data_IF_352538664938
#
_entry.id   IF_352538664938
#
_cell.length_a   1.000
_cell.length_b   1.000
_cell.length_c   1.000
_cell.angle_alpha   90.00
_cell.angle_beta   90.00
_cell.angle_gamma   90.00
#
_symmetry.space_group_name_H-M   'P 1'
#
loop_
_entity.id
_entity.type
_entity.pdbx_description
1 polymer ?
#
# COMPACT_ATOMS: atom_id res chain seq x y z
N UNK A 1 -26.35 -69.65 51.62
CA UNK A 1 -26.55 -68.78 51.80
C UNK A 1 -24.92 -67.81 51.51
N UNK A 2 -24.02 -67.91 50.80
CA UNK A 2 -22.72 -67.65 50.68
C UNK A 2 -22.42 -66.80 49.86
N UNK A 3 -22.96 -67.24 48.85
CA UNK A 3 -22.47 -66.95 46.82
C UNK A 3 -23.11 -65.50 46.53
N UNK A 4 -24.33 -64.98 47.54
CA UNK A 4 -24.92 -63.49 46.75
C UNK A 4 -23.96 -62.17 47.33
N UNK A 5 -23.34 -62.47 48.73
CA UNK A 5 -22.81 -61.57 49.36
C UNK A 5 -21.62 -60.59 48.88
N UNK A 6 -20.71 -61.75 47.78
CA UNK A 6 -19.32 -61.31 47.02
C UNK A 6 -19.81 -60.10 45.83
N UNK A 7 -20.85 -60.31 45.16
CA UNK A 7 -20.93 -59.90 44.18
C UNK A 7 -21.60 -57.52 44.59
N UNK A 8 -22.20 -57.97 45.47
CA UNK A 8 -22.55 -56.19 45.44
C UNK A 8 -21.32 -55.62 46.25
N UNK A 9 -20.37 -55.76 46.55
CA UNK A 9 -19.00 -55.10 46.99
C UNK A 9 -17.95 -54.69 45.72
N UNK A 10 -17.96 -55.56 44.80
CA UNK A 10 -17.39 -55.07 43.61
C UNK A 10 -17.77 -54.28 43.09
N UNK A 11 -19.20 -54.31 42.79
CA UNK A 11 -19.87 -53.20 41.68
C UNK A 11 -20.52 -51.55 42.72
N UNK A 12 -19.95 -51.78 44.30
CA UNK A 12 -20.05 -50.23 45.10
C UNK A 12 -18.44 -49.90 44.71
N UNK A 13 -17.52 -50.71 44.45
CA UNK A 13 -16.36 -50.17 44.40
C UNK A 13 -16.01 -50.02 42.74
N UNK A 14 -16.48 -49.98 41.75
CA UNK A 14 -16.24 -49.62 40.76
C UNK A 14 -17.23 -48.13 39.88
N UNK A 15 -17.79 -48.01 40.87
CA UNK A 15 -18.83 -46.67 41.03
C UNK A 15 -18.17 -45.88 41.85
N UNK A 16 -17.46 -45.92 42.89
CA UNK A 16 -16.80 -45.17 43.36
C UNK A 16 -15.60 -44.59 42.86
N UNK A 17 -15.04 -45.03 41.72
CA UNK A 17 -13.86 -45.04 41.23
C UNK A 17 -13.88 -43.88 40.13
N UNK A 18 -15.19 -43.96 39.12
CA UNK A 18 -15.23 -43.35 38.02
C UNK A 18 -15.66 -41.85 38.37
N UNK A 19 -15.82 -41.28 39.65
CA UNK A 19 -16.18 -39.79 39.86
C UNK A 19 -15.30 -39.07 39.90
N UNK A 20 -13.68 -39.25 39.80
CA UNK A 20 -12.25 -39.01 40.06
C UNK A 20 -11.37 -38.45 38.70
N UNK A 21 -12.45 -38.43 37.66
CA UNK A 21 -11.51 -38.15 36.83
C UNK A 21 -12.40 -37.02 35.90
N UNK A 22 -13.08 -36.08 36.40
CA UNK A 22 -13.73 -34.96 35.76
C UNK A 22 -12.34 -34.56 35.32
N UNK A 23 -12.34 -34.03 33.68
CA UNK A 23 -10.68 -32.78 32.71
C UNK A 23 -10.68 -32.01 33.59
N UNK A 24 -10.23 -31.18 34.42
CA UNK A 24 -9.47 -29.97 34.97
C UNK A 24 -9.30 -29.54 33.04
N UNK A 25 -10.62 -28.81 33.04
CA UNK A 25 -10.09 -27.61 31.95
C UNK A 25 -9.01 -26.67 32.75
N UNK A 26 -7.72 -27.53 31.71
CA UNK A 26 -6.57 -26.58 31.96
C UNK A 26 -7.35 -25.49 31.51
N UNK A 27 -7.40 -23.76 31.94
CA UNK A 27 -7.91 -22.49 31.95
C UNK A 27 -6.06 -22.50 31.56
N UNK A 28 -5.67 -22.27 29.80
CA UNK A 28 -4.19 -21.76 29.75
C UNK A 28 -4.31 -20.11 30.38
N UNK A 29 -4.04 -20.16 31.77
CA UNK A 29 -4.22 -18.22 32.00
C UNK A 29 -2.69 -17.84 31.29
N UNK A 30 -2.85 -16.59 30.53
CA UNK A 30 -1.85 -15.95 30.23
C UNK A 30 -0.98 -15.27 31.46
N UNK A 31 0.58 -15.89 31.39
CA UNK A 31 1.76 -15.73 32.44
C UNK A 31 1.06 -14.05 32.91
N UNK A 32 0.56 -13.34 34.56
CA UNK A 32 0.53 -12.03 34.87
C UNK A 32 1.64 -11.52 34.78
N UNK A 33 3.07 -12.11 34.58
CA UNK A 33 4.46 -11.36 34.34
C UNK A 33 5.23 -12.34 33.91
N UNK A 34 6.61 -11.62 33.07
CA UNK A 34 7.50 -12.13 32.21
C UNK A 34 8.44 -11.49 33.13
N UNK A 35 9.60 -12.22 33.78
CA UNK A 35 10.70 -11.74 34.44
C UNK A 35 10.69 -11.35 35.69
N UNK A 36 9.23 -11.59 36.63
CA UNK A 36 8.87 -10.55 37.44
C UNK A 36 8.39 -9.10 37.30
N UNK A 37 8.13 -8.68 35.87
CA UNK A 37 7.57 -7.57 35.28
C UNK A 37 6.22 -8.23 35.11
N UNK A 38 4.96 -7.24 35.20
CA UNK A 38 3.76 -7.36 34.94
C UNK A 38 3.89 -7.17 33.65
N UNK A 39 2.76 -7.80 32.68
CA UNK A 39 2.77 -7.75 31.45
C UNK A 39 2.14 -6.15 31.30
N UNK A 40 2.33 -5.19 30.39
CA UNK A 40 2.15 -3.95 29.84
C UNK A 40 1.17 -3.83 29.45
N UNK A 41 0.16 -3.38 29.90
CA UNK A 41 -1.19 -2.88 29.16
C UNK A 41 -0.46 -2.50 28.30
N UNK A 42 -1.51 -2.80 26.82
CA UNK A 42 -1.68 -1.55 25.93
C UNK A 42 -2.41 -0.31 25.84
N UNK A 43 -3.40 -0.11 26.69
CA UNK A 43 -4.21 0.96 26.75
C UNK A 43 -3.83 2.02 26.80
N UNK A 44 -2.92 2.70 27.61
CA UNK A 44 -2.02 3.93 27.58
C UNK A 44 -2.01 4.39 26.43
N UNK A 45 -1.24 3.46 25.50
CA UNK A 45 -0.38 3.81 23.97
C UNK A 45 -1.76 3.54 23.04
N UNK A 46 -2.42 2.77 22.75
CA UNK A 46 -3.98 3.09 22.17
C UNK A 46 -4.83 4.36 22.24
N UNK A 47 -4.98 4.57 23.52
CA UNK A 47 -5.71 5.79 23.84
C UNK A 47 -5.33 7.12 22.93
N UNK A 48 -3.55 7.15 22.94
CA UNK A 48 -3.13 7.67 21.89
C UNK A 48 -3.14 8.28 20.63
N UNK A 49 -3.32 6.59 19.90
CA UNK A 49 -3.24 6.25 18.81
C UNK A 49 -4.51 6.14 17.62
N UNK A 50 -5.46 5.68 18.93
CA UNK A 50 -6.53 4.98 18.34
C UNK A 50 -7.56 6.26 17.45
N UNK A 51 -7.28 7.80 17.96
CA UNK A 51 -8.13 9.25 17.20
C UNK A 51 -7.67 9.21 15.70
N UNK A 52 -6.02 9.08 15.37
CA UNK A 52 -5.56 8.80 14.29
C UNK A 52 -5.84 7.62 13.11
N UNK A 53 -7.26 6.58 13.56
CA UNK A 53 -7.71 5.82 13.01
C UNK A 53 -8.87 6.42 12.56
N UNK A 54 -9.49 5.53 11.35
CA UNK A 54 -10.43 6.09 10.88
C UNK A 54 -11.06 5.38 10.20
N UNK A 55 -12.84 5.11 10.18
CA UNK A 55 -13.43 4.47 9.17
C UNK A 55 -13.24 5.02 7.96
N UNK A 56 -13.40 4.22 7.01
CA UNK A 56 -13.82 4.43 5.43
C UNK A 56 -14.88 3.89 5.18
N UNK A 57 -15.98 5.05 4.72
CA UNK A 57 -17.53 4.61 4.02
C UNK A 57 -17.39 5.02 2.85
N UNK A 58 -17.45 4.15 1.71
CA UNK A 58 -17.79 4.65 -0.16
C UNK A 58 -18.97 4.23 -0.55
N UNK A 59 -19.42 4.91 -1.32
CA UNK A 59 -20.70 5.15 -2.32
C UNK A 59 -20.09 4.74 -3.71
N UNK A 60 -20.37 4.32 -4.72
CA UNK A 60 -19.89 4.32 -5.85
C UNK A 60 -21.21 3.60 -6.84
N UNK A 61 -21.10 3.73 -8.19
CA UNK A 61 -21.53 2.96 -8.80
C UNK A 61 -20.37 1.83 -9.84
N UNK A 62 -21.34 0.59 -9.93
CA UNK A 62 -20.39 -0.25 -10.73
C UNK A 62 -20.05 0.04 -11.93
N UNK A 63 -18.99 0.35 -12.64
CA UNK A 63 -19.44 0.42 -14.37
C UNK A 63 -19.27 -1.04 -14.88
N UNK A 64 -20.28 -0.89 -16.11
CA UNK A 64 -20.82 -1.84 -17.05
C UNK A 64 -19.55 -1.99 -18.08
N UNK A 65 -18.27 -2.12 -17.45
CA UNK A 65 -17.26 -2.58 -19.05
C UNK A 65 -15.49 -3.49 -18.03
N UNK A 66 -15.56 -3.74 -18.72
CA UNK A 66 -14.11 -4.87 -18.43
C UNK A 66 -13.54 -5.25 -17.45
N UNK A 67 -13.58 -6.91 -17.01
CA UNK A 67 -12.95 -7.33 -15.67
C UNK A 67 -11.71 -7.02 -16.15
N UNK A 68 -11.79 -6.18 -14.72
CA UNK A 68 -10.28 -6.07 -13.97
C UNK A 68 -10.53 -6.87 -13.26
N UNK A 69 -9.63 -8.34 -13.28
CA UNK A 69 -9.02 -8.95 -12.67
C UNK A 69 -8.50 -8.36 -10.59
N UNK A 70 -9.81 -8.42 -9.86
CA UNK A 70 -8.76 -8.06 -8.76
C UNK A 70 -8.70 -8.95 -8.79
N UNK A 71 -7.32 -8.85 -7.55
CA UNK A 71 -6.54 -10.49 -7.16
C UNK A 71 -7.27 -10.86 -6.57
N UNK A 72 -7.37 -12.59 -6.41
CA UNK A 72 -8.64 -13.35 -5.58
C UNK A 72 -7.84 -12.84 -3.99
N UNK A 73 -7.40 -12.52 -3.63
CA UNK A 73 -6.82 -12.00 -2.59
C UNK A 73 -7.85 -11.15 -2.06
N UNK A 74 -7.98 -9.97 -3.01
CA UNK A 74 -9.14 -9.10 -2.35
C UNK A 74 -10.84 -9.34 -2.37
N UNK A 75 -10.58 -10.41 -3.35
CA UNK A 75 -12.06 -10.70 -3.51
C UNK A 75 -13.17 -10.86 -2.15
N UNK A 76 -12.01 -11.90 -0.87
CA UNK A 76 -13.08 -11.86 -0.08
C UNK A 76 -13.16 -10.52 1.15
N UNK A 77 -12.66 -9.29 0.39
CA UNK A 77 -12.88 -8.07 1.34
C UNK A 77 -14.21 -7.38 0.93
N UNK A 78 -14.83 -7.73 -0.38
CA UNK A 78 -15.78 -7.03 -1.17
C UNK A 78 -16.65 -7.81 -1.33
N UNK A 79 -16.84 -9.46 -0.67
CA UNK A 79 -17.99 -10.38 -1.00
C UNK A 79 -17.94 -10.59 -2.53
N UNK A 80 -18.79 -11.93 -2.95
CA UNK A 80 -19.28 -12.36 -4.10
C UNK A 80 -19.89 -11.48 -4.75
N UNK A 81 -21.08 -11.17 -4.15
CA UNK A 81 -21.97 -9.82 -4.90
C UNK A 81 -21.42 -8.76 -5.65
N UNK A 82 -20.54 -8.46 -5.51
CA UNK A 82 -19.46 -7.10 -5.93
C UNK A 82 -19.02 -7.41 -7.88
N UNK A 83 -18.74 -8.66 -7.24
CA UNK A 83 -18.24 -9.54 -9.00
C UNK A 83 -19.13 -10.09 -9.87
N UNK A 84 -20.28 -10.61 -9.61
CA UNK A 84 -21.42 -10.98 -10.15
C UNK A 84 -21.90 -10.25 -11.40
N UNK A 85 -21.25 -10.79 -12.71
CA UNK A 85 -21.87 -10.11 -13.96
C UNK A 85 -23.34 -10.01 -14.47
N UNK A 86 -24.10 -8.49 -14.46
CA UNK A 86 -25.51 -8.49 -14.60
C UNK A 86 -25.67 -7.32 -14.66
N UNK A 87 -25.86 -7.08 -16.06
CA UNK A 87 -25.70 -6.04 -17.15
C UNK A 87 -26.47 -4.61 -16.86
N UNK A 88 -26.51 -3.63 -15.16
CA UNK A 88 -26.82 -2.69 -15.19
C UNK A 88 -26.00 -2.40 -14.45
N UNK A 89 -25.76 -0.52 -14.12
CA UNK A 89 -25.01 0.25 -13.01
C UNK A 89 -25.48 -0.33 -11.79
N UNK A 90 -25.03 -0.92 -10.89
CA UNK A 90 -25.24 -1.02 -9.36
C UNK A 90 -25.18 -0.12 -8.49
N UNK A 91 -25.63 0.57 -7.60
CA UNK A 91 -24.84 1.16 -6.72
C UNK A 91 -24.18 0.52 -5.53
N UNK A 92 -23.09 0.61 -4.93
CA UNK A 92 -22.28 -0.33 -3.95
C UNK A 92 -22.22 0.53 -2.97
N UNK A 93 -21.71 -0.09 -2.17
CA UNK A 93 -21.25 0.63 -0.61
C UNK A 93 -19.87 -0.22 0.08
N UNK A 94 -19.14 0.23 0.01
CA UNK A 94 -17.60 -0.29 0.29
C UNK A 94 -17.25 0.30 1.54
N UNK A 95 -16.75 -0.44 2.79
CA UNK A 95 -16.10 0.07 4.50
C UNK A 95 -14.70 -0.50 4.04
N UNK A 96 -13.90 -0.14 5.14
CA UNK A 96 -12.55 0.00 5.14
C UNK A 96 -11.74 0.85 6.22
N UNK A 97 -11.17 0.76 6.81
CA UNK A 97 -10.12 1.69 7.74
C UNK A 97 -8.91 3.14 6.96
N UNK A 98 -8.72 4.13 7.34
CA UNK A 98 -7.80 4.70 7.68
C UNK A 98 -6.89 4.98 8.66
N UNK A 99 -5.55 5.52 8.11
CA UNK A 99 -4.97 6.50 9.16
C UNK A 99 -4.39 7.61 8.88
N UNK A 100 -4.70 8.54 9.93
CA UNK A 100 -4.17 10.22 9.67
C UNK A 100 -2.75 10.38 9.86
N UNK A 101 -2.08 10.56 8.90
CA UNK A 101 -0.45 10.86 8.80
C UNK A 101 -0.25 12.42 8.91
N UNK A 102 -1.24 13.36 8.75
CA UNK A 102 -0.96 14.91 8.61
C UNK A 102 -2.43 15.69 9.09
N UNK A 103 -2.31 15.59 10.03
CA UNK A 103 -3.53 16.57 11.21
C UNK A 103 -3.62 17.79 10.47
N UNK A 104 -2.74 18.92 10.18
CA UNK A 104 -3.24 20.31 9.28
C UNK A 104 -3.71 19.99 8.20
N UNK A 105 -3.22 19.06 7.04
CA UNK A 105 -3.68 19.01 5.71
C UNK A 105 -5.03 18.06 5.35
N UNK A 106 -5.12 17.28 6.59
CA UNK A 106 -6.21 16.35 6.51
C UNK A 106 -6.17 15.18 5.69
N UNK A 107 -4.74 14.56 5.74
CA UNK A 107 -4.34 13.65 4.43
C UNK A 107 -4.39 12.00 5.76
N UNK A 108 -5.09 11.39 4.86
CA UNK A 108 -5.30 9.82 5.29
C UNK A 108 -5.02 9.08 4.51
N UNK A 109 -4.01 8.03 4.65
CA UNK A 109 -3.55 6.96 3.76
C UNK A 109 -4.86 5.85 3.99
N UNK A 110 -4.79 5.02 2.96
CA UNK A 110 -5.57 3.44 2.79
C UNK A 110 -5.07 2.81 2.09
N UNK A 111 -5.86 2.07 1.41
CA UNK A 111 -5.62 0.89 0.70
C UNK A 111 -6.30 1.32 -0.88
N UNK A 112 -5.71 1.26 -2.15
CA UNK A 112 -6.28 2.05 -3.13
C UNK A 112 -7.81 1.10 -3.42
N UNK A 113 -7.76 -0.60 -3.21
CA UNK A 113 -8.99 -1.15 -3.12
C UNK A 113 -10.19 -0.77 -2.49
N UNK A 114 -9.63 -0.13 -1.00
CA UNK A 114 -10.82 0.45 -0.25
C UNK A 114 -11.67 1.67 -0.83
N UNK A 115 -11.11 2.22 -1.84
CA UNK A 115 -11.63 3.90 -2.22
C UNK A 115 -11.96 3.64 -3.98
N UNK A 116 -11.33 2.66 -4.29
CA UNK A 116 -11.90 2.04 -5.75
C UNK A 116 -12.87 2.23 -6.23
N UNK A 117 -13.25 3.33 -7.51
CA UNK A 117 -14.89 3.49 -8.14
C UNK A 117 -15.89 3.99 -7.16
N UNK A 118 -15.19 4.60 -6.03
CA UNK A 118 -16.26 5.47 -5.11
C UNK A 118 -16.18 6.91 -5.71
N UNK A 119 -17.32 7.59 -6.06
CA UNK A 119 -18.44 8.19 -6.48
C UNK A 119 -18.39 9.52 -5.21
N UNK A 120 -18.67 8.72 -4.36
CA UNK A 120 -18.46 9.47 -2.55
C UNK A 120 -17.40 8.90 -1.41
N UNK A 121 -16.88 9.37 -0.62
CA UNK A 121 -16.17 9.00 0.32
C UNK A 121 -16.31 9.77 1.56
N UNK A 122 -16.50 8.93 2.72
CA UNK A 122 -16.79 9.86 4.25
C UNK A 122 -16.00 8.96 5.02
N UNK A 123 -15.15 9.92 5.65
CA UNK A 123 -14.66 9.22 6.53
C UNK A 123 -14.99 9.93 7.87
N UNK A 124 -15.35 8.78 9.31
CA UNK A 124 -15.58 8.58 10.44
C UNK A 124 -14.31 8.91 11.16
N UNK A 125 -14.52 9.50 12.10
CA UNK A 125 -13.28 9.17 13.48
C UNK A 125 -13.65 8.78 14.28
N UNK A 126 -12.86 8.21 15.43
CA UNK A 126 -13.12 7.16 16.66
C UNK A 126 -14.49 8.41 17.77
N UNK A 127 -14.47 9.58 17.46
CA UNK A 127 -15.20 10.40 18.32
C UNK A 127 -16.69 10.89 17.86
N UNK A 128 -16.82 9.70 16.52
CA UNK A 128 -18.19 10.08 15.66
C UNK A 128 -18.19 11.24 14.61
N UNK A 129 -17.42 12.67 14.84
CA UNK A 129 -17.40 12.90 13.52
C UNK A 129 -17.16 12.71 12.01
N UNK A 130 -17.47 13.41 11.52
CA UNK A 130 -17.73 13.04 10.07
C UNK A 130 -17.60 13.74 8.98
N UNK A 131 -16.45 13.37 8.22
CA UNK A 131 -15.89 14.65 6.91
C UNK A 131 -15.93 13.60 5.57
N UNK A 132 -16.23 14.31 5.05
CA UNK A 132 -15.89 14.37 3.35
C UNK A 132 -14.61 14.05 2.69
N UNK A 133 -14.12 13.32 1.81
CA UNK A 133 -12.55 13.23 1.61
C UNK A 133 -13.02 13.46 -0.06
N UNK A 134 -11.85 13.71 -0.56
CA UNK A 134 -11.69 13.55 -1.68
C UNK A 134 -9.97 13.04 -2.07
N UNK A 135 -10.14 12.38 -3.32
CA UNK A 135 -9.01 11.28 -3.68
C UNK A 135 -8.04 12.33 -4.28
N UNK A 136 -6.63 12.78 -3.41
CA UNK A 136 -5.41 13.01 -3.86
C UNK A 136 -4.66 11.98 -5.10
N UNK A 137 -4.41 11.59 -4.77
CA UNK A 137 -3.98 9.73 -5.44
C UNK A 137 -4.18 8.37 -5.01
N UNK A 138 -4.25 7.77 -6.00
CA UNK A 138 -4.09 6.45 -5.93
C UNK A 138 -2.81 5.60 -6.83
N UNK A 139 -2.20 4.32 -6.10
CA UNK A 139 -1.71 3.28 -6.56
C UNK A 139 -1.98 1.81 -6.63
N UNK A 140 -2.93 1.86 -8.02
CA UNK A 140 -3.29 0.65 -7.73
C UNK A 140 -2.62 -1.07 -7.40
N UNK A 141 -0.92 -0.56 -8.38
CA UNK A 141 0.13 -1.63 -8.06
C UNK A 141 0.56 -1.64 -6.97
N UNK A 142 0.12 -1.15 -6.33
CA UNK A 142 1.26 -1.30 -4.69
C UNK A 142 0.00 -0.59 -3.73
N UNK A 143 -1.07 -0.88 -3.72
CA UNK A 143 -3.08 -1.10 -3.50
C UNK A 143 -2.54 0.09 -2.17
N UNK A 144 -1.99 1.30 -2.79
CA UNK A 144 -2.06 2.91 -1.95
C UNK A 144 -2.74 3.98 -1.98
N UNK A 145 -3.67 4.44 -1.03
CA UNK A 145 -3.72 5.62 -1.79
C UNK A 145 -4.08 6.81 -0.62
N UNK A 146 -3.65 8.32 -1.29
CA UNK A 146 -4.10 9.15 -0.07
C UNK A 146 -5.60 10.08 -0.48
N UNK A 147 -6.20 10.34 0.39
CA UNK A 147 -7.42 10.79 0.15
C UNK A 147 -7.42 12.02 1.24
N UNK A 148 -7.84 13.75 1.19
CA UNK A 148 -7.91 14.53 1.66
C UNK A 148 -9.11 14.86 2.30
N UNK A 149 -9.10 14.78 3.64
CA UNK A 149 -10.72 15.54 4.33
C UNK A 149 -10.58 17.10 3.61
N UNK A 150 -12.32 17.26 3.86
CA UNK A 150 -12.29 18.67 3.70
C UNK A 150 -13.13 19.25 4.69
N UNK A 151 -12.43 20.39 4.86
CA UNK A 151 -12.48 21.19 6.39
C UNK A 151 -11.82 20.67 8.00
N UNK A 152 -10.85 19.73 7.69
CA UNK A 152 -9.86 19.01 8.70
C UNK A 152 -9.79 20.15 10.10
N UNK A 153 -10.36 19.86 11.28
CA UNK A 153 -10.04 20.10 12.30
C UNK A 153 -10.27 19.45 13.25
N UNK A 154 -9.21 19.62 14.70
CA UNK A 154 -8.81 18.74 15.67
C UNK A 154 -8.89 17.36 15.26
N UNK A 155 -7.82 17.29 14.15
CA UNK A 155 -7.64 16.21 14.17
C UNK A 155 -5.64 15.75 14.71
N UNK A 156 -5.90 14.12 15.24
CA UNK A 156 -4.80 13.17 15.67
C UNK A 156 -4.03 12.95 14.14
N UNK A 157 -2.81 13.02 14.70
CA UNK A 157 -1.90 12.26 13.53
C UNK A 157 -1.04 11.56 13.93
N UNK A 158 -0.75 10.35 13.23
CA UNK A 158 0.16 9.16 13.60
C UNK A 158 1.73 9.16 13.32
N UNK A 159 2.57 8.97 14.13
CA UNK A 159 3.77 9.21 13.90
C UNK A 159 3.91 7.91 13.06
N UNK A 160 5.27 8.29 12.15
CA UNK A 160 5.51 7.21 11.07
C UNK A 160 6.91 6.61 11.61
N UNK A 161 7.04 5.39 11.59
CA UNK A 161 8.47 4.87 12.46
C UNK A 161 9.38 4.46 11.25
N UNK A 162 10.72 3.93 10.97
CA UNK A 162 11.37 3.83 10.13
C UNK A 162 11.48 2.20 9.89
N UNK A 163 9.99 1.30 8.77
CA UNK A 163 9.65 -0.01 8.82
C UNK A 163 11.48 -0.61 8.35
N UNK A 164 12.15 0.14 7.97
CA UNK A 164 13.51 -1.26 7.21
C UNK A 164 14.09 -1.48 8.72
N UNK A 165 14.17 -0.65 9.96
CA UNK A 165 14.48 -1.30 10.96
C UNK A 165 13.22 -2.74 11.41
N UNK A 166 12.77 -2.96 11.27
CA UNK A 166 11.95 -4.07 11.94
C UNK A 166 12.73 -5.41 11.35
N UNK A 167 12.79 -6.15 12.67
CA UNK A 167 12.94 -7.41 12.85
C UNK A 167 11.97 -7.84 13.16
N UNK A 168 11.96 -9.93 12.40
CA UNK A 168 10.90 -10.93 12.80
C UNK A 168 11.35 -10.74 14.39
N UNK A 169 10.33 -10.75 14.90
CA UNK A 169 9.86 -11.07 16.76
C UNK A 169 9.51 -9.91 16.93
N UNK A 170 9.37 -8.64 16.17
CA UNK A 170 9.33 -7.26 16.92
C UNK A 170 7.71 -7.20 16.84
N UNK A 171 7.04 -7.04 18.12
CA UNK A 171 5.74 -6.52 18.37
C UNK A 171 5.41 -5.77 17.63
N UNK A 172 3.61 -6.15 17.14
CA UNK A 172 3.17 -5.87 16.16
C UNK A 172 1.39 -5.21 16.66
N UNK A 173 0.80 -4.10 16.54
CA UNK A 173 -0.45 -4.14 16.54
C UNK A 173 -1.67 -3.83 15.56
N UNK A 174 -2.54 -4.39 15.24
CA UNK A 174 -3.19 -3.83 13.96
C UNK A 174 -4.58 -3.34 14.57
N UNK A 175 -5.01 -2.12 14.18
CA UNK A 175 -5.96 -1.26 13.86
C UNK A 175 -7.10 -1.22 13.01
N UNK A 176 -8.14 -1.23 13.00
CA UNK A 176 -9.17 -1.58 11.76
C UNK A 176 -10.51 -0.98 12.64
N UNK A 177 -11.84 -0.75 11.91
CA UNK A 177 -12.93 -0.83 11.97
C UNK A 177 -13.74 -1.90 11.17
N UNK A 178 -13.45 -3.11 11.73
CA UNK A 178 -14.22 -4.00 10.89
C UNK A 178 -15.49 -4.45 11.03
N UNK A 179 -16.63 -4.39 10.07
CA UNK A 179 -18.10 -3.97 9.86
C UNK A 179 -18.73 -2.47 10.71
N UNK A 180 -17.84 -2.03 10.35
CA UNK A 180 -18.27 -0.37 11.50
C UNK A 180 -19.10 -0.60 12.50
N UNK A 181 -18.53 -1.70 13.12
CA UNK A 181 -19.07 -2.20 14.69
C UNK A 181 -18.35 -0.99 15.82
N UNK A 182 -17.37 -0.34 15.29
CA UNK A 182 -16.44 0.57 16.17
C UNK A 182 -14.78 -0.25 16.06
N UNK A 183 -13.89 0.32 16.61
CA UNK A 183 -12.17 0.26 16.48
C UNK A 183 -12.20 -1.49 16.99
N UNK A 184 -11.60 -2.14 15.75
CA UNK A 184 -10.78 -3.27 16.57
C UNK A 184 -9.31 -3.09 16.76
N UNK A 185 -8.94 -3.77 18.14
CA UNK A 185 -7.45 -3.77 18.24
C UNK A 185 -6.84 -5.33 18.12
N UNK A 186 -5.94 -5.56 17.70
CA UNK A 186 -5.33 -7.06 17.20
C UNK A 186 -3.67 -6.79 17.74
N UNK A 187 -3.26 -7.85 18.46
CA UNK A 187 -1.71 -7.82 18.57
C UNK A 187 -0.94 -9.30 17.57
N UNK A 188 0.33 -9.20 17.65
CA UNK A 188 1.11 -10.18 17.03
C UNK A 188 2.24 -9.97 16.89
N UNK A 189 3.22 -10.55 16.18
CA UNK A 189 4.38 -10.07 16.15
C UNK A 189 5.13 -10.20 14.53
N UNK A 190 5.80 -9.39 14.63
CA UNK A 190 6.55 -9.45 12.41
C UNK A 190 6.84 -11.08 12.51
N UNK A 191 6.02 -11.84 11.49
CA UNK A 191 6.07 -12.97 11.05
C UNK A 191 7.63 -13.44 10.13
N UNK A 192 7.33 -11.80 8.88
CA UNK A 192 8.30 -11.99 7.96
C UNK A 192 8.40 -10.97 7.45
N UNK A 193 9.47 -11.15 6.72
CA UNK A 193 9.71 -9.10 5.91
C UNK A 193 9.67 -9.59 4.23
N UNK A 194 9.44 -8.38 3.71
CA UNK A 194 9.93 -8.79 2.40
C UNK A 194 8.80 -10.05 1.29
N UNK A 195 8.01 -9.94 2.22
CA UNK A 195 6.94 -11.25 1.23
C UNK A 195 6.38 -10.70 0.16
N UNK A 196 5.90 -11.64 -0.90
CA UNK A 196 5.06 -11.15 -2.26
C UNK A 196 4.17 -12.68 -2.01
N UNK A 197 3.14 -12.29 -2.61
CA UNK A 197 2.06 -13.15 -2.42
C UNK A 197 1.58 -13.50 -3.64
N UNK A 198 2.29 -13.27 -4.94
CA UNK A 198 1.91 -13.54 -6.14
C UNK A 198 2.93 -13.79 -6.88
N UNK A 199 2.29 -13.80 -8.52
CA UNK A 199 3.30 -13.09 -9.74
C UNK A 199 4.08 -11.45 -9.67
N UNK A 200 5.29 -11.90 -9.73
CA UNK A 200 6.34 -10.92 -9.85
C UNK A 200 5.84 -9.75 -10.72
N UNK A 201 5.21 -10.29 -11.49
CA UNK A 201 4.61 -8.93 -12.90
C UNK A 201 3.21 -8.45 -12.86
N UNK A 202 2.77 -8.78 -11.47
CA UNK A 202 1.22 -8.28 -11.16
C UNK A 202 1.52 -7.23 -10.45
N UNK A 203 2.14 -6.67 -9.67
CA UNK A 203 2.22 -5.88 -8.03
C UNK A 203 3.91 -5.37 -8.14
N UNK A 204 3.54 -4.59 -7.46
CA UNK A 204 5.11 -4.17 -6.15
C UNK A 204 4.88 -4.19 -4.91
N UNK A 205 5.05 -5.76 -4.65
CA UNK A 205 5.00 -6.17 -3.61
C UNK A 205 6.39 -6.59 -2.32
N UNK A 206 6.38 -6.37 -1.22
CA UNK A 206 7.08 -6.52 -0.13
C UNK A 206 7.00 -5.91 0.96
N UNK A 207 6.12 -6.83 1.30
CA UNK A 207 5.34 -6.65 2.52
C UNK A 207 5.69 -7.56 4.16
N UNK A 208 5.12 -6.59 5.04
CA UNK A 208 5.18 -6.84 6.34
C UNK A 208 4.17 -8.60 6.63
N UNK A 209 4.58 -9.12 7.23
CA UNK A 209 3.75 -10.55 7.43
C UNK A 209 4.19 -10.45 8.78
N UNK A 210 2.78 -10.58 9.75
CA UNK A 210 1.87 -10.49 11.08
C UNK A 210 1.18 -11.41 10.94
N UNK A 211 1.10 -12.34 12.70
CA UNK A 211 0.51 -13.05 12.86
C UNK A 211 -1.07 -12.17 13.61
N UNK A 212 -0.93 -10.80 13.79
CA UNK A 212 -2.36 -9.82 14.34
C UNK A 212 -2.95 -10.20 13.42
N UNK A 213 -4.15 -10.53 13.80
CA UNK A 213 -5.45 -10.56 13.40
C UNK A 213 -5.77 -9.56 12.24
N UNK A 214 -5.57 -9.79 11.48
CA UNK A 214 -6.41 -8.88 10.13
C UNK A 214 -7.54 -9.81 9.80
N UNK A 215 -8.68 -8.86 9.77
CA UNK A 215 -9.92 -9.32 8.94
C UNK A 215 -10.96 -8.18 8.24
N UNK A 216 -11.52 -8.68 7.37
CA UNK A 216 -12.63 -7.57 6.47
C UNK A 216 -12.86 -6.23 7.57
N UNK A 217 -12.52 -5.18 6.81
CA UNK A 217 -12.75 -3.55 7.48
C UNK A 217 -11.01 -3.01 8.29
N UNK A 218 -10.48 -3.80 8.77
CA UNK A 218 -9.01 -3.64 8.54
C UNK A 218 -7.90 -2.86 7.76
N UNK A 219 -8.53 -3.57 6.69
CA UNK A 219 -7.51 -2.76 5.01
C UNK A 219 -7.18 -1.55 5.14
N UNK A 220 -6.53 -0.82 5.15
CA UNK A 220 -6.07 0.50 5.18
C UNK A 220 -6.04 1.33 6.48
N UNK A 221 -5.92 0.57 7.69
CA UNK A 221 -5.87 0.90 9.13
C UNK A 221 -4.60 0.45 8.83
N UNK A 222 -4.00 1.01 9.98
CA UNK A 222 -2.51 1.07 10.98
C UNK A 222 -2.50 -0.10 11.03
N UNK A 223 -0.81 -0.91 10.93
CA UNK A 223 0.01 -1.55 11.81
C UNK A 223 1.38 -0.80 12.48
N UNK A 224 0.98 -0.68 14.32
CA UNK A 224 1.77 -0.31 14.63
C UNK A 224 3.22 -0.78 15.50
N UNK A 225 3.80 -0.18 16.18
CA UNK A 225 4.97 -0.76 16.87
C UNK A 225 4.15 -0.81 18.48
N UNK A 226 5.02 -1.35 19.90
CA UNK A 226 4.31 -0.91 21.08
C UNK A 226 4.60 0.20 21.59
N UNK A 227 5.52 1.45 20.88
CA UNK A 227 5.40 2.97 20.71
C UNK A 227 4.32 3.43 20.37
N UNK A 228 3.33 2.77 19.72
CA UNK A 228 2.11 3.11 18.59
C UNK A 228 2.47 4.41 17.32
N UNK A 229 4.20 3.98 16.97
CA UNK A 229 4.37 4.59 15.53
C UNK A 229 3.79 3.43 14.65
N UNK A 230 3.60 4.15 13.51
CA UNK A 230 3.07 3.71 12.15
C UNK A 230 4.05 2.60 11.19
N UNK A 231 3.74 1.22 11.28
CA UNK A 231 5.30 0.28 10.76
C UNK A 231 4.53 -0.03 9.49
N UNK A 232 3.27 0.27 9.55
CA UNK A 232 2.22 -0.65 7.91
C UNK A 232 0.88 -0.42 7.94
N UNK A 233 0.36 -0.83 6.51
CA UNK A 233 -0.69 -0.25 6.21
C UNK A 233 -1.33 -1.68 5.90
N UNK A 234 -2.27 -2.16 6.86
CA UNK A 234 -2.56 -3.31 6.56
C UNK A 234 -3.73 -3.82 5.20
N UNK A 235 -3.18 -4.86 4.65
CA UNK A 235 -3.87 -4.76 3.45
C UNK A 235 -4.56 -5.73 2.94
N UNK A 236 -3.98 -7.61 3.15
CA UNK A 236 -4.50 -8.68 2.65
C UNK A 236 -3.99 -9.43 3.77
N UNK A 237 -4.88 -10.95 3.55
CA UNK A 237 -4.75 -11.91 4.11
C UNK A 237 -4.50 -13.04 3.45
N UNK A 238 -3.79 -13.98 3.52
CA UNK A 238 -3.61 -15.67 3.03
C UNK A 238 -4.58 -16.58 3.72
N UNK A 239 -6.06 -16.66 3.02
CA UNK A 239 -6.60 -17.44 3.72
C UNK A 239 -7.67 -18.89 3.19
N UNK A 240 -7.93 -19.90 3.36
CA UNK A 240 -8.60 -20.55 2.14
C UNK A 240 -9.63 -20.53 2.57
N UNK A 241 -10.25 -20.36 4.12
CA UNK A 241 -11.43 -20.42 4.25
C UNK A 241 -12.23 -18.63 4.54
N UNK A 242 -11.14 -17.88 4.17
CA UNK A 242 -11.90 -16.40 4.00
C UNK A 242 -11.46 -15.61 5.54
N UNK A 243 -11.20 -16.26 6.42
CA UNK A 243 -10.97 -15.41 7.87
C UNK A 243 -9.01 -15.70 8.37
N UNK A 244 -9.18 -15.01 9.20
CA UNK A 244 -7.61 -14.93 9.31
C UNK A 244 -7.03 -16.25 10.00
N UNK A 245 -6.01 -16.55 9.15
CA UNK A 245 -5.25 -18.17 9.55
C UNK A 245 -3.87 -17.85 9.86
N UNK A 246 -3.84 -16.61 10.84
CA UNK A 246 -2.44 -16.21 11.22
C UNK A 246 -1.78 -15.88 10.15
N UNK A 247 -1.93 -15.46 8.99
CA UNK A 247 -1.27 -15.08 8.38
C UNK A 247 -1.80 -13.37 7.26
N UNK A 248 -0.78 -12.57 7.91
CA UNK A 248 -1.70 -11.36 7.25
C UNK A 248 -0.53 -10.27 6.70
N UNK A 249 -0.69 -9.69 5.88
CA UNK A 249 -0.02 -9.10 5.13
C UNK A 249 -0.11 -6.94 5.63
N UNK A 250 1.00 -6.19 5.39
CA UNK A 250 0.57 -4.96 6.04
C UNK A 250 1.76 -4.49 5.03
N UNK A 251 1.25 -3.56 3.61
CA UNK A 251 2.15 -2.30 3.24
C UNK A 251 3.53 -1.64 4.29
N UNK A 252 5.22 -1.98 3.77
CA UNK A 252 5.61 -0.92 5.01
C UNK A 252 5.73 0.66 5.04
N UNK A 253 5.69 0.73 6.08
CA UNK A 253 5.47 2.35 6.21
C UNK A 253 6.75 3.12 5.27
N UNK A 254 7.95 2.87 5.22
CA UNK A 254 8.41 3.65 4.56
C UNK A 254 8.24 3.48 3.28
N UNK A 255 7.70 2.16 2.68
CA UNK A 255 7.12 1.98 0.73
C UNK A 255 5.60 2.98 1.30
N UNK A 256 5.07 3.17 1.57
CA UNK A 256 3.55 3.46 1.61
C UNK A 256 4.20 5.34 2.07
N UNK A 257 5.24 5.86 2.76
CA UNK A 257 5.30 7.24 2.94
C UNK A 257 6.11 7.49 1.60
N UNK A 258 7.12 6.97 0.90
CA UNK A 258 7.69 7.05 -0.32
C UNK A 258 6.68 7.93 -1.92
N UNK A 259 5.20 6.55 -1.80
CA UNK A 259 4.53 6.43 -2.76
C UNK A 259 3.59 7.84 -2.28
N UNK A 260 3.02 8.07 -0.57
CA UNK A 260 2.56 9.65 -0.79
C UNK A 260 2.97 10.80 -1.01
N UNK A 261 4.61 10.59 -0.80
CA UNK A 261 5.27 11.94 -1.18
C UNK A 261 5.25 12.08 -2.97
N UNK A 262 4.94 11.12 -3.68
CA UNK A 262 4.66 11.07 -5.25
C UNK A 262 3.54 11.10 -5.43
N UNK A 263 2.10 10.93 -4.40
CA UNK A 263 1.29 11.07 -4.63
C UNK A 263 0.93 13.12 -4.17
N UNK A 264 1.10 13.12 -3.31
CA UNK A 264 1.26 14.68 -3.04
C UNK A 264 1.76 15.56 -4.30
N UNK A 265 2.89 15.21 -4.29
CA UNK A 265 3.83 16.24 -5.73
C UNK A 265 2.72 16.02 -6.53
N UNK A 266 2.94 14.95 -7.28
CA UNK A 266 2.71 14.67 -8.90
C UNK A 266 1.11 14.09 -8.95
N UNK A 267 0.15 13.72 -7.94
CA UNK A 267 -0.67 12.80 -8.02
C UNK A 267 -0.87 11.82 -8.79
N UNK A 268 0.13 10.74 -8.74
CA UNK A 268 0.65 9.95 -9.34
C UNK A 268 2.15 9.35 -9.09
N UNK A 269 2.31 7.94 -8.77
CA UNK A 269 3.55 7.79 -8.60
C UNK A 269 4.26 7.59 -9.42
N UNK A 270 5.31 7.76 -9.85
CA UNK A 270 6.27 8.00 -11.06
C UNK A 270 7.76 6.64 -10.73
N UNK A 271 7.29 5.24 -11.41
CA UNK A 271 8.38 4.76 -10.75
C UNK A 271 9.67 4.76 -11.12
N UNK A 272 10.50 4.59 -10.23
CA UNK A 272 12.01 3.77 -10.42
C UNK A 272 12.48 2.71 -11.26
N UNK A 273 12.94 3.04 -12.05
CA UNK A 273 13.73 1.82 -13.11
C UNK A 273 15.24 1.33 -12.91
N UNK A 274 15.55 0.79 -12.22
CA UNK A 274 16.88 0.21 -12.77
C UNK A 274 17.44 -0.36 -13.70
N UNK A 275 16.24 -1.21 -14.57
CA UNK A 275 16.93 -1.73 -15.66
C UNK A 275 17.85 -3.10 -15.74
N UNK A 276 17.35 -3.80 -15.04
CA UNK A 276 17.31 -5.62 -14.62
C UNK A 276 16.38 -6.08 -14.83
N UNK A 277 16.95 -7.42 -14.89
CA UNK A 277 15.71 -9.01 -14.96
C UNK A 277 16.48 -9.69 -14.44
N UNK A 278 15.80 -10.52 -13.52
CA UNK A 278 16.74 -11.54 -12.59
C UNK A 278 15.74 -12.10 -12.01
N UNK A 279 15.73 -13.01 -10.52
CA UNK A 279 15.08 -13.72 -9.78
C UNK A 279 15.89 -13.58 -8.63
N UNK A 280 15.02 -14.74 -7.57
CA UNK A 280 15.52 -15.35 -6.27
C UNK A 280 16.83 -16.00 -6.47
N UNK A 281 17.46 -15.47 -5.29
CA UNK A 281 18.66 -16.40 -5.33
C UNK A 281 18.08 -17.78 -4.89
N UNK A 282 19.30 -18.53 -5.75
CA UNK A 282 18.93 -19.74 -4.57
C UNK A 282 20.25 -20.57 -4.56
N UNK A 283 20.54 -22.06 -4.23
CA UNK A 283 21.44 -22.44 -3.80
C UNK A 283 22.92 -23.08 -4.47
N UNK A 284 21.62 -22.85 -5.90
CA UNK A 284 22.36 -23.63 -7.21
C UNK A 284 22.97 -22.42 -7.76
N UNK A 285 22.42 -21.41 -7.89
CA UNK A 285 23.02 -19.99 -8.24
C UNK A 285 24.09 -19.51 -7.44
N UNK A 286 23.95 -19.38 -6.26
CA UNK A 286 24.79 -18.97 -5.33
C UNK A 286 25.97 -20.05 -5.56
N UNK A 287 26.22 -20.96 -5.20
CA UNK A 287 27.45 -22.19 -5.66
C UNK A 287 27.77 -21.66 -7.38
N UNK A 288 27.01 -21.39 -7.87
CA UNK A 288 27.78 -21.14 -9.60
C UNK A 288 28.53 -20.08 -10.23
N UNK A 289 27.79 -19.29 -9.30
CA UNK A 289 28.27 -17.61 -9.17
C UNK A 289 29.46 -17.31 -8.06
N UNK A 290 30.00 -18.32 -7.51
CA UNK A 290 30.55 -18.16 -6.20
C UNK A 290 30.33 -17.06 -4.97
N UNK A 291 28.71 -17.08 -4.76
CA UNK A 291 28.18 -16.28 -3.99
C UNK A 291 28.25 -16.63 -2.56
N UNK A 292 28.71 -16.10 -1.70
CA UNK A 292 28.88 -16.56 -0.01
C UNK A 292 26.98 -15.69 0.45
N UNK A 293 26.25 -15.90 -0.12
CA UNK A 293 24.69 -15.09 0.23
C UNK A 293 23.88 -16.49 0.78
N UNK A 294 22.65 -15.99 0.97
CA UNK A 294 21.64 -17.71 1.07
C UNK A 294 20.60 -16.49 0.45
N UNK A 295 20.29 -14.78 0.67
CA UNK A 295 19.15 -14.59 0.21
C UNK A 295 19.64 -13.23 -0.81
N UNK A 296 19.66 -12.68 -1.64
CA UNK A 296 19.57 -11.48 -3.11
C UNK A 296 18.68 -11.52 -3.93
N UNK A 297 18.70 -10.77 -4.93
CA UNK A 297 18.57 -10.17 -5.89
C UNK A 297 19.73 -10.73 -6.89
N UNK A 298 18.78 -11.91 -7.72
CA UNK A 298 20.05 -12.48 -9.11
C UNK A 298 19.85 -11.64 -10.09
N UNK A 299 20.60 -11.09 -10.66
CA UNK A 299 20.93 -10.34 -11.90
C UNK A 299 21.10 -11.41 -12.88
N UNK A 300 19.91 -11.97 -13.72
CA UNK A 300 20.10 -12.71 -15.12
C UNK A 300 20.65 -11.70 -16.07
N UNK A 301 19.59 -10.52 -16.21
CA UNK A 301 20.24 -9.89 -17.58
C UNK A 301 20.44 -7.73 -16.97
N UNK A 302 20.95 -7.45 -17.94
CA UNK A 302 21.06 -5.64 -17.79
C UNK A 302 20.82 -5.23 -18.86
N UNK A 303 19.70 -4.38 -18.76
CA UNK A 303 19.70 -3.91 -20.60
C UNK A 303 20.00 -2.69 -20.63
N UNK A 304 20.43 -2.60 -21.95
CA UNK A 304 21.17 -2.10 -22.50
C UNK A 304 20.56 -0.01 -22.19
N UNK A 305 21.61 0.86 -21.81
CA UNK A 305 21.59 2.16 -21.12
C UNK A 305 20.42 2.75 -20.29
N UNK A 306 20.38 1.79 -19.57
CA UNK A 306 19.31 1.23 -18.08
C UNK A 306 20.85 1.82 -16.94
N UNK A 307 20.19 2.70 -15.85
CA UNK A 307 20.41 2.65 -14.96
C UNK A 307 21.00 2.48 -14.06
N UNK A 308 21.30 0.76 -14.23
CA UNK A 308 21.94 -0.70 -14.18
C UNK A 308 23.24 -0.67 -14.99
N UNK A 309 23.06 -0.43 -16.42
CA UNK A 309 24.29 -0.21 -17.35
C UNK A 309 25.02 0.57 -17.04
N UNK A 310 24.57 1.88 -16.62
CA UNK A 310 25.67 3.27 -16.13
C UNK A 310 26.21 3.14 -15.32
N UNK A 311 25.22 2.29 -14.44
CA UNK A 311 26.19 2.17 -12.97
C UNK A 311 27.16 0.68 -12.95
N UNK A 312 27.52 0.30 -13.97
CA UNK A 312 28.54 -0.86 -14.35
C UNK A 312 27.93 -2.07 -13.62
N UNK A 313 26.59 -2.57 -13.44
CA UNK A 313 26.62 -4.08 -13.25
C UNK A 313 26.25 -4.86 -14.06
N UNK A 314 26.12 -6.20 -13.66
CA UNK A 314 26.39 -7.05 -14.92
C UNK A 314 25.13 -7.95 -14.70
N UNK A 315 25.08 -9.03 -15.38
CA UNK A 315 24.53 -10.65 -14.97
C UNK A 315 25.52 -11.32 -14.24
N UNK A 316 24.88 -11.81 -13.46
CA UNK A 316 26.04 -12.80 -12.54
C UNK A 316 25.87 -11.98 -11.14
N UNK A 317 25.79 -10.36 -10.96
CA UNK A 317 25.51 -9.82 -10.26
C UNK A 317 24.52 -10.31 -9.31
N UNK A 318 24.58 -10.46 -7.43
CA UNK A 318 23.89 -10.63 -6.43
C UNK A 318 23.11 -9.07 -5.56
N UNK A 319 22.28 -8.40 -6.03
CA UNK A 319 21.88 -7.79 -4.95
C UNK A 319 22.15 -7.81 -3.53
N UNK A 320 22.01 -7.59 -2.43
CA UNK A 320 22.46 -7.56 -1.32
C UNK A 320 21.81 -6.88 -0.41
N UNK A 321 22.06 -5.26 -0.88
CA UNK A 321 21.41 -4.43 0.21
C UNK A 321 21.37 -3.22 -1.18
N UNK A 322 20.50 -2.27 -0.65
CA UNK A 322 19.94 -1.46 -0.89
C UNK A 322 20.09 -0.31 0.37
N UNK A 323 20.25 1.14 -0.26
CA UNK A 323 20.56 2.23 1.15
C UNK A 323 21.14 1.47 2.06
N UNK A 324 22.09 0.65 2.42
CA UNK A 324 22.61 0.06 3.82
C UNK A 324 21.44 -0.94 4.17
N UNK A 325 20.19 -1.09 3.44
CA UNK A 325 19.30 -1.91 4.03
C UNK A 325 19.57 -3.26 3.47
N UNK A 326 19.32 -4.40 3.86
CA UNK A 326 19.16 -6.18 3.23
C UNK A 326 18.61 -5.88 2.34
N UNK A 327 18.31 -6.43 1.45
CA UNK A 327 18.02 -7.06 -0.07
C UNK A 327 17.91 -8.51 0.56
N UNK A 328 16.41 -9.30 0.60
CA UNK A 328 16.07 -10.55 0.66
C UNK A 328 15.58 -11.48 -0.52
N UNK A 329 15.27 -10.41 -1.34
CA UNK A 329 14.50 -11.07 -2.86
C UNK A 329 14.59 -10.18 -3.79
N UNK A 330 14.37 -10.80 -4.95
CA UNK A 330 14.23 -10.15 -6.42
C UNK A 330 13.03 -8.83 -6.03
N UNK A 331 11.67 -9.78 -5.68
CA UNK A 331 10.66 -9.15 -6.10
C UNK A 331 10.74 -7.86 -4.07
N UNK A 332 11.43 -7.99 -3.07
CA UNK A 332 11.56 -6.97 -2.35
C UNK A 332 12.74 -5.81 -3.19
N UNK A 333 13.73 -5.93 -3.75
CA UNK A 333 14.56 -5.09 -4.44
C UNK A 333 13.25 -4.71 -5.66
N UNK A 334 12.71 -4.72 -6.63
CA UNK A 334 11.57 -4.60 -7.62
C UNK A 334 10.91 -3.35 -6.79
N UNK A 335 9.99 -3.88 -5.94
CA UNK A 335 9.12 -2.92 -5.13
C UNK A 335 9.62 -1.78 -4.45
N UNK A 336 11.06 -1.57 -4.21
CA UNK A 336 11.59 -0.76 -3.31
C UNK A 336 12.19 0.23 -4.17
N UNK A 337 12.53 -0.42 -5.44
CA UNK A 337 13.31 0.57 -6.36
C UNK A 337 12.22 1.69 -6.85
N UNK A 338 10.89 0.97 -7.44
CA UNK A 338 9.85 0.97 -7.94
C UNK A 338 9.33 2.44 -7.26
N UNK A 339 8.80 2.05 -6.15
CA UNK A 339 8.45 2.75 -4.84
C UNK A 339 8.94 4.23 -4.52
N UNK A 340 10.72 4.22 -4.71
CA UNK A 340 11.88 5.46 -4.40
C UNK A 340 10.81 5.99 -5.51
N UNK A 341 11.16 6.25 -6.32
CA UNK A 341 10.56 6.53 -7.67
C UNK A 341 11.49 7.34 -8.52
N UNK A 342 11.19 7.51 -9.96
CA UNK A 342 12.40 8.08 -10.47
C UNK A 342 13.39 8.97 -10.40
N UNK A 343 14.64 9.11 -10.88
CA UNK A 343 15.16 10.51 -10.74
C UNK A 343 15.86 10.36 -9.68
N UNK A 344 15.66 9.59 -8.33
CA UNK A 344 16.67 9.30 -6.59
C UNK A 344 17.80 8.22 -7.19
N UNK A 345 18.81 8.62 -6.53
CA UNK A 345 19.69 8.34 -6.44
C UNK A 345 19.82 7.24 -5.07
N UNK A 346 19.98 6.12 -5.40
CA UNK A 346 19.78 4.54 -4.56
C UNK A 346 21.38 4.16 -4.22
N UNK A 347 21.95 3.69 -3.26
CA UNK A 347 22.84 2.54 -3.11
C UNK A 347 23.00 1.64 -3.15
N UNK A 348 23.08 0.68 -4.48
CA UNK A 348 22.91 -0.85 -4.19
C UNK A 348 24.74 -1.71 -3.53
N UNK A 349 24.56 -2.55 -2.89
CA UNK A 349 25.22 -3.44 -2.47
C UNK A 349 25.10 -4.95 -3.21
N UNK A 350 26.36 -5.21 -3.85
CA UNK A 350 26.22 -6.41 -4.82
C UNK A 350 27.21 -6.93 -4.43
N UNK A 351 26.79 -8.77 -4.56
CA UNK A 351 28.08 -9.67 -5.06
C UNK A 351 28.58 -9.73 -6.11
N UNK A 352 30.11 -9.42 -6.41
CA UNK A 352 30.16 -10.24 -7.84
C UNK A 352 31.97 -10.86 -7.96
N UNK A 353 31.98 -12.02 -8.55
CA UNK A 353 33.17 -12.67 -7.87
C UNK A 353 33.74 -13.04 -6.31
N UNK A 354 32.47 -13.49 -5.58
CA UNK A 354 32.78 -13.59 -3.97
C UNK A 354 33.08 -11.97 -3.53
N UNK A 355 32.73 -10.96 -4.19
CA UNK A 355 32.74 -9.57 -3.78
C UNK A 355 32.40 -8.79 -3.44
N UNK A 356 32.03 -7.85 -2.38
CA UNK A 356 31.17 -6.96 -1.47
C UNK A 356 31.62 -5.61 -2.47
N UNK A 357 30.97 -5.12 -2.92
CA UNK A 357 30.96 -4.19 -3.73
C UNK A 357 29.83 -3.01 -3.51
N UNK A 358 29.69 -1.82 -3.68
CA UNK A 358 29.00 -0.52 -3.67
C UNK A 358 28.75 0.51 -5.01
N UNK A 359 27.61 0.36 -5.44
CA UNK A 359 27.26 1.63 -6.30
C UNK A 359 26.61 2.38 -6.35
N UNK A 360 26.61 3.69 -6.79
CA UNK A 360 25.32 4.62 -6.55
C UNK A 360 24.71 4.46 -7.52
N UNK A 361 23.81 4.78 -8.50
CA UNK A 361 22.44 4.64 -9.20
C UNK A 361 21.50 5.54 -9.09
N UNK A 362 21.15 6.43 -10.30
CA UNK A 362 20.20 7.32 -9.67
C UNK A 362 19.17 6.21 -11.20
N UNK A 363 18.08 6.06 -10.57
CA UNK A 363 17.05 5.52 -10.95
C UNK A 363 15.76 6.16 -12.32
N UNK A 364 15.86 5.81 -13.71
CA UNK A 364 15.09 5.94 -14.53
C UNK A 364 13.74 5.96 -14.71
N UNK A 365 12.99 6.78 -15.12
CA UNK A 365 11.25 6.65 -15.23
C UNK A 365 11.37 5.89 -15.93
N UNK A 366 9.78 5.25 -15.67
CA UNK A 366 8.91 4.48 -16.63
C UNK A 366 8.68 5.63 -18.13
N UNK A 367 8.79 5.34 -19.01
CA UNK A 367 8.37 6.01 -19.95
C UNK A 367 6.58 5.97 -19.93
N UNK A 368 6.41 4.72 -19.76
CA UNK A 368 4.99 4.35 -19.26
C UNK A 368 4.17 4.71 -18.45
N UNK A 369 4.41 5.69 -17.60
CA UNK A 369 3.67 6.39 -16.79
C UNK A 369 3.25 7.45 -16.95
N UNK A 370 2.35 7.23 -17.98
CA UNK A 370 2.04 8.74 -19.25
C UNK A 370 0.42 8.63 -18.05
N UNK A 371 0.01 9.73 -17.67
CA UNK A 371 -1.14 9.83 -17.22
C UNK A 371 -2.79 10.00 -18.27
N UNK A 372 -3.41 9.70 -18.51
CA UNK A 372 -4.45 9.76 -19.61
C UNK A 372 -5.33 10.98 -18.94
N UNK A 373 -5.67 11.98 -20.04
CA UNK A 373 -6.30 12.44 -19.99
C UNK A 373 -7.88 12.04 -19.52
N UNK A 374 -8.25 11.10 -19.43
CA UNK A 374 -9.69 10.32 -19.24
C UNK A 374 -9.68 10.69 -17.47
N UNK A 375 -8.55 10.18 -17.03
CA UNK A 375 -8.20 10.45 -15.63
C UNK A 375 -8.78 11.82 -15.16
N UNK A 376 -7.92 13.06 -16.04
CA UNK A 376 -7.72 14.50 -14.98
C UNK A 376 -8.94 15.06 -15.32
N UNK A 377 -9.76 15.38 -16.81
CA UNK A 377 -10.80 15.83 -17.41
C UNK A 377 -11.39 14.86 -18.43
N UNK A 378 -12.95 15.22 -18.42
CA UNK A 378 -13.20 14.10 -19.65
C UNK A 378 -13.35 15.04 -20.98
N UNK A 379 -13.01 16.31 -20.67
CA UNK A 379 -13.16 17.71 -21.72
C UNK A 379 -11.75 17.63 -22.53
N UNK A 380 -10.27 16.61 -21.97
CA UNK A 380 -9.13 16.57 -22.56
C UNK A 380 -9.28 15.47 -23.04
N UNK A 381 -10.44 14.62 -23.06
CA UNK A 381 -9.77 13.28 -23.61
C UNK A 381 -9.11 12.94 -24.82
N UNK A 382 -8.29 12.18 -25.00
CA UNK A 382 -7.30 11.70 -26.16
C UNK A 382 -5.95 12.62 -26.19
N UNK A 383 -5.85 13.58 -24.67
CA UNK A 383 -4.42 13.90 -24.27
C UNK A 383 -3.52 13.00 -23.00
N UNK A 384 -2.27 12.87 -23.44
CA UNK A 384 -1.56 12.17 -22.45
C UNK A 384 -0.27 13.78 -21.91
N UNK A 385 -0.21 13.71 -20.63
CA UNK A 385 0.08 14.56 -19.90
C UNK A 385 1.33 14.24 -19.38
N UNK A 386 2.85 14.77 -18.91
CA UNK A 386 3.85 14.81 -17.82
C UNK A 386 4.23 15.80 -17.22
N UNK A 387 4.73 15.81 -15.92
CA UNK A 387 5.14 17.00 -15.58
C UNK A 387 6.42 17.39 -16.43
N UNK A 388 6.41 18.86 -16.54
CA UNK A 388 7.75 19.70 -17.32
C UNK A 388 8.07 20.52 -16.32
N UNK A 389 9.43 20.25 -16.70
CA UNK A 389 10.66 21.10 -14.98
C UNK A 389 12.05 21.20 -16.34
N UNK A 390 11.77 21.74 -17.21
CA UNK A 390 12.59 22.35 -18.01
C UNK A 390 13.42 24.11 -18.02
N UNK A 391 14.27 24.80 -18.07
CA UNK A 391 14.93 26.24 -17.99
C UNK A 391 13.71 26.76 -16.70
N UNK A 392 13.67 26.36 -15.72
CA UNK A 392 12.84 27.32 -14.75
C UNK A 392 12.06 27.61 -14.54
N UNK A 393 11.21 26.86 -15.67
CA UNK A 393 9.60 26.64 -15.97
C UNK A 393 9.13 25.32 -15.42
N UNK A 394 8.25 25.37 -14.20
CA UNK A 394 7.58 23.94 -13.96
C UNK A 394 5.87 23.89 -14.59
N UNK A 395 5.75 22.84 -14.69
CA UNK A 395 4.12 22.85 -15.42
C UNK A 395 3.36 21.01 -15.86
N UNK A 396 2.75 21.05 -16.72
CA UNK A 396 2.32 20.14 -16.76
C UNK A 396 2.34 19.82 -18.45
N UNK A 397 3.19 19.23 -19.17
CA UNK A 397 3.31 19.12 -20.32
C UNK A 397 2.45 18.01 -21.30
N UNK A 398 1.70 18.58 -22.08
CA UNK A 398 1.07 17.48 -23.36
C UNK A 398 2.00 16.71 -23.74
N UNK A 399 2.24 15.02 -23.61
CA UNK A 399 3.40 14.85 -24.26
C UNK A 399 2.82 13.96 -25.39
N UNK A 400 1.69 13.56 -25.49
CA UNK A 400 0.67 13.12 -26.83
C UNK A 400 -0.89 13.69 -26.92
N UNK A 401 -1.35 13.88 -28.11
CA UNK A 401 -2.84 13.98 -28.20
C UNK A 401 -2.90 13.33 -29.67
N UNK A 402 -4.40 12.40 -29.29
CA UNK A 402 -4.72 11.23 -30.35
C UNK A 402 -5.22 12.24 -31.68
N UNK A 403 -5.59 11.64 -32.73
CA UNK A 403 -6.01 12.15 -34.16
C UNK A 403 -7.35 11.87 -33.65
N UNK A 404 -8.38 13.04 -33.99
CA UNK A 404 -9.86 13.10 -33.69
C UNK A 404 -10.45 13.02 -32.38
N UNK A 405 -9.41 13.33 -31.72
CA UNK A 405 -10.02 13.76 -29.95
C UNK A 405 -10.42 14.82 -29.54
N UNK A 406 -11.13 14.76 -28.48
CA UNK A 406 -11.47 16.37 -27.83
C UNK A 406 -10.79 16.90 -27.70
N UNK A 407 -9.20 16.50 -27.17
CA UNK A 407 -8.07 17.69 -26.72
C UNK A 407 -7.66 18.21 -28.36
N UNK A 408 -7.33 17.59 -29.23
CA UNK A 408 -7.61 17.73 -30.70
C UNK A 408 -8.41 19.10 -31.28
N UNK A 409 -9.59 18.85 -31.42
CA UNK A 409 -10.87 19.39 -31.41
C UNK A 409 -10.60 20.87 -30.30
N UNK A 410 -9.90 20.94 -29.42
CA UNK A 410 -9.63 21.84 -29.08
C UNK A 410 -8.61 22.89 -29.10
N UNK A 411 -7.54 22.44 -29.68
CA UNK A 411 -6.17 22.64 -30.79
C UNK A 411 -5.25 22.55 -29.18
N UNK A 412 -5.50 21.72 -28.54
CA UNK A 412 -4.03 21.43 -27.68
C UNK A 412 -3.44 20.81 -29.06
N UNK A 413 -1.69 20.92 -28.32
CA UNK A 413 -0.89 20.41 -29.02
C UNK A 413 0.14 18.92 -28.36
N UNK A 414 1.16 18.11 -29.08
CA UNK A 414 2.38 17.75 -28.07
C UNK A 414 3.58 18.67 -28.09
N UNK A 415 3.88 18.87 -26.60
CA UNK A 415 4.67 20.09 -26.34
C UNK A 415 3.80 21.27 -25.70
N UNK A 416 2.81 21.33 -25.73
CA UNK A 416 1.90 22.44 -25.05
C UNK A 416 2.26 22.30 -23.41
N UNK A 417 2.59 23.41 -22.82
CA UNK A 417 2.61 23.04 -20.75
C UNK A 417 1.59 24.14 -20.61
N UNK A 418 1.10 23.40 -19.86
CA UNK A 418 0.06 23.95 -18.81
C UNK A 418 1.02 24.53 -17.95
N UNK A 419 0.82 25.76 -17.71
CA UNK A 419 1.46 26.57 -16.72
C UNK A 419 0.39 26.86 -15.80
N UNK A 420 -0.87 27.11 -15.43
CA UNK A 420 -1.43 27.89 -14.50
C UNK A 420 -3.22 27.34 -14.65
N UNK A 421 -3.75 27.59 -13.90
CA UNK A 421 -5.31 27.14 -14.46
C UNK A 421 -5.89 28.59 -13.30
N UNK A 422 -7.01 29.42 -14.37
CA UNK A 422 -7.73 30.64 -13.50
C UNK A 422 -6.83 31.43 -12.46
N UNK A 423 -6.03 31.62 -13.04
CA UNK A 423 -4.91 32.65 -12.42
C UNK A 423 -3.92 31.45 -11.26
N UNK A 424 -4.44 30.36 -11.00
CA UNK A 424 -3.55 29.62 -10.46
C UNK A 424 -2.30 28.87 -10.86
N UNK A 425 -1.13 29.30 -10.59
CA UNK A 425 -0.12 28.69 -10.73
C UNK A 425 0.12 27.45 -10.95
N UNK A 426 0.26 26.37 -11.72
CA UNK A 426 0.29 25.03 -11.60
C UNK A 426 1.71 24.58 -11.80
N UNK A 427 2.28 23.88 -11.02
CA UNK A 427 3.77 23.78 -11.60
C UNK A 427 3.90 22.08 -11.31
N UNK A 428 2.97 21.09 -11.54
CA UNK A 428 3.17 19.75 -11.45
C UNK A 428 1.22 19.33 -11.74
N UNK A 429 1.11 17.73 -12.48
CA UNK A 429 0.39 16.87 -12.27
C UNK A 429 -0.77 16.99 -11.10
N UNK A 430 -0.28 16.75 -9.73
CA UNK A 430 -0.85 17.10 -8.65
C UNK A 430 -1.93 18.18 -8.49
N UNK A 431 -1.01 19.37 -8.63
CA UNK A 431 -1.63 20.76 -8.30
C UNK A 431 -2.53 21.03 -9.57
N UNK A 432 -2.02 20.54 -10.79
CA UNK A 432 -3.44 20.35 -11.83
C UNK A 432 -4.74 19.84 -11.51
N UNK A 433 -4.43 18.75 -10.86
CA UNK A 433 -5.48 18.00 -10.35
C UNK A 433 -6.49 18.34 -9.53
N UNK A 434 -5.64 19.11 -8.33
CA UNK A 434 -5.93 19.99 -7.42
C UNK A 434 -6.93 20.82 -7.33
N UNK A 435 -6.75 21.80 -8.53
CA UNK A 435 -7.63 23.30 -8.89
C UNK A 435 -8.37 22.78 -9.67
N UNK A 436 -8.22 21.69 -10.46
CA UNK A 436 -9.71 20.73 -11.11
C UNK A 436 -10.43 19.81 -10.07
N UNK A 437 -9.83 19.48 -8.95
CA UNK A 437 -10.87 18.96 -8.08
C UNK A 437 -11.67 20.17 -7.48
N UNK A 438 -11.47 20.88 -7.62
CA UNK A 438 -12.05 22.33 -6.86
C UNK A 438 -13.63 22.47 -7.47
N UNK A 439 -13.51 21.60 -8.83
CA UNK A 439 -14.69 22.10 -9.72
C UNK A 439 -15.13 23.25 -10.13
N UNK A 440 -14.05 24.34 -10.47
CA UNK A 440 -14.41 26.05 -10.93
C UNK A 440 -15.84 25.37 -11.92
N UNK A 441 -16.61 26.71 -12.00
CA UNK A 441 -17.65 26.45 -13.31
C UNK A 441 -17.49 27.25 -14.40
N UNK A 442 -16.07 27.53 -14.67
CA UNK A 442 -15.26 27.64 -15.78
C UNK A 442 -13.65 27.50 -15.24
N UNK A 443 -13.08 27.09 -16.72
CA UNK A 443 -11.53 26.23 -16.69
C UNK A 443 -11.05 27.12 -17.51
N UNK A 444 -9.81 27.67 -17.41
CA UNK A 444 -9.01 28.75 -18.12
C UNK A 444 -7.80 28.11 -17.87
N UNK A 445 -7.31 27.17 -18.71
CA UNK A 445 -6.05 27.00 -18.73
C UNK A 445 -4.86 27.85 -19.94
N UNK A 446 -3.66 28.08 -18.99
CA UNK A 446 -2.81 28.90 -19.21
C UNK A 446 -1.69 28.23 -20.03
N UNK A 447 -1.90 27.93 -21.14
CA UNK A 447 -0.80 27.10 -21.89
C UNK A 447 0.53 28.22 -22.50
N UNK A 448 1.12 27.47 -21.85
CA UNK A 448 2.85 27.63 -22.56
C UNK A 448 3.15 26.95 -24.04
N UNK A 449 3.40 27.80 -25.20
CA UNK A 449 3.56 27.20 -26.90
C UNK A 449 4.39 27.82 -27.01
N UNK A 450 5.65 27.03 -27.59
CA UNK A 450 6.81 27.98 -27.74
C UNK A 450 7.63 29.51 -27.63
N UNK A 451 7.41 29.34 -26.62
CA UNK A 451 7.70 30.46 -25.46
C UNK A 451 6.33 31.39 -25.88
N UNK A 452 5.38 31.68 -25.93
CA UNK A 452 4.10 32.30 -25.95
C UNK A 452 3.11 31.04 -25.05
N UNK A 453 2.50 32.58 -23.79
CA UNK A 453 1.63 31.94 -23.02
C UNK A 453 -0.19 32.36 -23.90
N UNK A 454 -1.09 31.88 -23.49
CA UNK A 454 -2.25 31.60 -24.15
C UNK A 454 -3.43 30.96 -22.96
N UNK A 455 -4.53 31.36 -23.22
CA UNK A 455 -5.68 30.96 -22.12
C UNK A 455 -6.55 30.23 -23.23
N UNK A 456 -6.47 28.71 -23.39
CA UNK A 456 -7.62 27.57 -23.58
C UNK A 456 -8.80 27.49 -22.53
N UNK A 457 -9.96 27.98 -22.83
CA UNK A 457 -11.15 27.70 -22.21
C UNK A 457 -11.60 26.74 -21.92
N UNK A 458 -12.24 25.60 -21.17
CA UNK A 458 -12.78 24.20 -20.88
C UNK A 458 -13.79 24.54 -20.61
N UNK A 459 -15.11 24.38 -20.88
CA UNK A 459 -16.35 24.43 -20.39
C UNK A 459 -16.95 22.71 -20.39
#
# INVERSE_FOLDING_TARGET
MKATMKKSLLTSLVLGLGVLSAPMAAHATLPTAVNGQALPSLAPMLEKVRPAVVSIAIEGKTKVSARRAVPEEFEFFFGPDMFRDGGSPRQFKGEGSGVIIDAKKGYVVTNNHVIDNADKITVKLEDGREFKAKLVGADPMSDVALIQLENPKDLTEIKIADSDKLRVGDFTVAIGNPFGLGQTVTSGIVSALGRSTGDIDEGYESYIQTDAAVNRGNSGGPLINLNGELIGINTAIISPSGGNAGIAFAIPSNMANNLVQQLIEFGEVKRGLLGIKGGELNADLAKAFDVNAQQGAFVSEVMPESAAAKAGLKAGDVITGLNGQKIRSFAELRAKVATTGAGKEIELTYLRDGKEKNVKVTLQSDEQTKTSAKSLLPSLNGAEFSNYNEKGIKGVEITKVEKNSLAEARGFRKGDVIVGVNRRTVENLGELRKVLDSNPSAIALNILRNGSNFYVIIN
#
